data_IF_292407307464
#
_entry.id   IF_292407307464
#
_cell.length_a   1.000
_cell.length_b   1.000
_cell.length_c   1.000
_cell.angle_alpha   90.00
_cell.angle_beta   90.00
_cell.angle_gamma   90.00
#
_symmetry.space_group_name_H-M   'P 1'
#
loop_
_entity.id
_entity.type
_entity.pdbx_description
1 polymer ?
#
# COMPACT_ATOMS: atom_id res chain seq x y z
N UNK A 1 -15.24 16.31 -5.79
CA UNK A 1 -15.82 15.18 -5.35
C UNK A 1 -17.59 16.01 -5.51
N UNK A 2 -19.03 15.65 -5.49
CA UNK A 2 -20.04 16.10 -5.10
C UNK A 2 -20.57 15.33 -4.43
N UNK A 3 -21.68 15.73 -3.47
CA UNK A 3 -22.57 14.84 -2.79
C UNK A 3 -23.43 13.94 -3.47
N UNK A 4 -23.82 12.75 -3.56
CA UNK A 4 -24.69 12.00 -4.10
C UNK A 4 -25.35 10.90 -3.07
N UNK A 5 -26.71 10.19 -2.83
CA UNK A 5 -27.05 9.73 -2.36
C UNK A 5 -27.02 8.07 -2.55
N UNK A 6 -26.74 7.33 -1.48
CA UNK A 6 -26.99 6.19 -1.72
C UNK A 6 -28.38 5.23 -1.25
N UNK A 7 -28.84 4.61 -1.90
CA UNK A 7 -30.42 3.93 -1.12
C UNK A 7 -30.27 2.22 -1.64
N UNK A 8 -31.05 1.63 -0.93
CA UNK A 8 -31.14 0.38 -0.78
C UNK A 8 -33.00 0.25 -1.74
N UNK A 9 -32.88 -0.33 -3.01
CA UNK A 9 -34.27 -0.21 -3.50
C UNK A 9 -34.37 -1.64 -3.89
N UNK A 10 -35.52 -2.32 -3.94
CA UNK A 10 -35.67 -3.75 -4.13
C UNK A 10 -34.38 -4.85 -3.84
N UNK A 11 -33.88 -4.68 -2.50
CA UNK A 11 -32.74 -5.55 -2.20
C UNK A 11 -31.03 -5.04 -3.03
N UNK A 12 -31.59 -4.04 -3.59
CA UNK A 12 -30.10 -3.72 -4.47
C UNK A 12 -29.49 -2.11 -3.78
N UNK A 13 -28.04 -1.92 -3.50
CA UNK A 13 -27.74 -0.65 -3.77
C UNK A 13 -27.60 0.31 -4.77
N UNK A 14 -28.26 1.04 -5.05
CA UNK A 14 -28.33 2.09 -5.94
C UNK A 14 -27.71 3.56 -5.39
N UNK A 15 -26.99 4.04 -6.31
CA UNK A 15 -26.11 5.16 -6.10
C UNK A 15 -27.16 6.16 -6.59
N UNK A 16 -27.44 7.10 -6.98
CA UNK A 16 -27.95 8.50 -7.30
C UNK A 16 -27.17 9.61 -7.21
N UNK A 17 -25.98 9.74 -8.45
CA UNK A 17 -25.20 10.90 -8.72
C UNK A 17 -25.92 12.10 -9.16
N UNK A 18 -25.89 12.90 -8.83
CA UNK A 18 -26.52 14.61 -9.67
C UNK A 18 -25.08 14.72 -10.97
N UNK A 19 -25.64 15.07 -12.31
CA UNK A 19 -24.57 15.37 -13.17
C UNK A 19 -25.35 16.63 -13.85
N UNK A 20 -24.43 17.77 -14.77
CA UNK A 20 -25.21 18.38 -15.77
C UNK A 20 -25.47 17.09 -16.71
N UNK A 21 -26.70 17.61 -17.43
CA UNK A 21 -26.52 17.33 -19.02
C UNK A 21 -25.76 17.77 -19.99
N UNK A 22 -24.61 17.53 -20.42
CA UNK A 22 -23.61 17.34 -21.12
C UNK A 22 -24.04 16.82 -22.60
N UNK A 23 -23.94 17.82 -23.43
CA UNK A 23 -23.19 17.43 -25.07
C UNK A 23 -22.61 16.39 -25.06
N UNK A 24 -22.36 15.71 -25.78
CA UNK A 24 -21.01 14.74 -26.14
C UNK A 24 -20.14 15.56 -27.12
N UNK A 25 -20.66 16.48 -27.72
CA UNK A 25 -20.37 17.43 -28.66
C UNK A 25 -19.63 18.71 -28.10
N UNK A 26 -20.00 19.04 -26.75
CA UNK A 26 -19.81 20.65 -26.35
C UNK A 26 -18.64 20.39 -25.17
N UNK A 27 -17.81 19.05 -25.22
CA UNK A 27 -16.98 18.59 -24.14
C UNK A 27 -16.99 18.66 -22.80
N UNK A 28 -15.74 18.88 -22.03
CA UNK A 28 -16.38 18.22 -20.58
C UNK A 28 -16.20 19.96 -20.03
N UNK A 29 -17.71 19.79 -18.87
CA UNK A 29 -17.41 21.09 -18.06
C UNK A 29 -17.13 20.89 -16.46
N UNK A 30 -17.49 19.69 -16.17
CA UNK A 30 -17.01 19.17 -15.08
C UNK A 30 -16.79 17.80 -14.74
N UNK A 31 -15.74 17.34 -13.34
CA UNK A 31 -15.29 16.05 -13.25
C UNK A 31 -16.55 14.83 -13.22
N UNK A 32 -18.05 14.86 -12.88
CA UNK A 32 -19.11 14.20 -12.46
C UNK A 32 -19.91 14.00 -14.02
N UNK A 33 -19.47 15.37 -14.94
CA UNK A 33 -20.30 15.20 -16.10
C UNK A 33 -19.02 13.80 -17.17
N UNK A 34 -18.37 13.66 -16.37
CA UNK A 34 -17.11 12.51 -17.28
C UNK A 34 -18.02 11.10 -17.44
N UNK A 35 -18.83 10.84 -16.52
CA UNK A 35 -19.51 9.13 -16.53
C UNK A 35 -20.48 8.68 -17.53
N UNK A 36 -21.51 9.90 -17.86
CA UNK A 36 -22.14 10.01 -19.23
C UNK A 36 -21.46 9.43 -20.39
N UNK A 37 -20.53 10.18 -20.51
CA UNK A 37 -19.53 10.25 -21.68
C UNK A 37 -18.84 9.16 -21.60
N UNK A 38 -18.31 8.56 -20.37
CA UNK A 38 -17.41 7.33 -20.60
C UNK A 38 -18.81 6.10 -20.64
N UNK A 39 -19.45 5.93 -20.46
CA UNK A 39 -21.21 5.26 -21.07
C UNK A 39 -21.21 5.32 -22.00
N UNK A 40 -21.39 6.08 -22.70
CA UNK A 40 -21.84 6.14 -24.28
C UNK A 40 -20.34 5.74 -24.82
N UNK A 41 -19.34 6.07 -24.60
CA UNK A 41 -18.13 5.52 -25.45
C UNK A 41 -17.63 4.07 -25.29
N UNK A 42 -18.44 3.22 -23.69
CA UNK A 42 -17.95 1.93 -23.93
C UNK A 42 -19.25 1.27 -24.32
N UNK A 43 -20.50 1.68 -24.46
CA UNK A 43 -21.60 1.44 -24.98
C UNK A 43 -21.65 1.20 -27.05
N UNK A 44 -20.80 2.40 -27.09
CA UNK A 44 -19.93 2.70 -28.73
C UNK A 44 -19.33 1.29 -29.28
N UNK A 45 -18.53 0.98 -28.63
CA UNK A 45 -17.48 0.39 -28.85
C UNK A 45 -17.15 -0.86 -28.05
N UNK A 46 -18.25 -1.59 -27.37
CA UNK A 46 -17.55 -2.50 -27.12
C UNK A 46 -18.46 -3.45 -28.00
N UNK A 47 -17.73 -3.99 -28.25
CA UNK A 47 -18.21 -4.96 -29.11
C UNK A 47 -19.16 -6.39 -29.02
N UNK A 48 -19.69 -7.10 -29.97
CA UNK A 48 -20.98 -7.89 -28.83
C UNK A 48 -19.95 -9.36 -28.49
N UNK A 49 -20.60 -9.51 -27.23
CA UNK A 49 -19.49 -10.46 -26.20
C UNK A 49 -18.39 -9.67 -25.99
N UNK A 50 -18.43 -9.08 -26.26
CA UNK A 50 -16.86 -8.15 -24.97
C UNK A 50 -17.28 -8.11 -23.64
N UNK A 51 -18.57 -8.26 -23.37
CA UNK A 51 -18.86 -8.09 -21.82
C UNK A 51 -18.71 -8.78 -20.92
N UNK A 52 -18.12 -9.99 -22.18
CA UNK A 52 -18.02 -11.45 -21.18
C UNK A 52 -16.89 -11.79 -20.81
N UNK A 53 -15.61 -11.20 -21.98
CA UNK A 53 -14.47 -10.53 -21.93
C UNK A 53 -14.30 -9.85 -20.79
N UNK A 54 -15.01 -8.48 -20.64
CA UNK A 54 -14.79 -8.20 -19.18
C UNK A 54 -14.83 -8.43 -17.88
N UNK A 55 -16.08 -9.34 -17.96
CA UNK A 55 -16.21 -9.78 -16.77
C UNK A 55 -15.42 -10.83 -16.23
N UNK A 56 -14.71 -11.88 -17.19
CA UNK A 56 -13.23 -12.45 -17.26
C UNK A 56 -12.09 -11.77 -16.79
N UNK A 57 -11.94 -10.69 -17.32
CA UNK A 57 -10.86 -9.83 -16.82
C UNK A 57 -11.11 -9.19 -15.15
N UNK A 58 -12.28 -8.78 -15.06
CA UNK A 58 -13.07 -8.30 -13.76
C UNK A 58 -12.23 -9.38 -12.85
N UNK A 59 -12.94 -10.87 -12.91
CA UNK A 59 -12.81 -11.83 -12.13
C UNK A 59 -11.71 -12.19 -12.00
N UNK A 60 -10.53 -12.38 -12.50
CA UNK A 60 -9.11 -12.53 -12.93
C UNK A 60 -8.61 -11.38 -11.82
N UNK A 61 -8.71 -10.55 -12.39
CA UNK A 61 -7.92 -8.98 -11.34
C UNK A 61 -8.68 -9.23 -9.81
N UNK A 62 -9.69 -9.39 -9.62
CA UNK A 62 -10.48 -9.95 -8.14
C UNK A 62 -9.43 -11.49 -7.82
N UNK A 63 -9.44 -12.48 -8.30
CA UNK A 63 -8.95 -13.12 -7.65
C UNK A 63 -7.56 -13.17 -7.63
N UNK A 64 -7.24 -12.54 -8.04
CA UNK A 64 -5.67 -12.08 -8.06
C UNK A 64 -5.23 -10.66 -7.05
N UNK A 65 -6.32 -10.67 -6.84
CA UNK A 65 -6.04 -9.33 -5.88
C UNK A 65 -5.60 -8.22 -6.29
N UNK A 66 -5.85 -7.90 -7.46
CA UNK A 66 -5.82 -6.31 -7.63
C UNK A 66 -6.83 -5.40 -8.69
N UNK A 67 -8.03 -5.90 -8.63
CA UNK A 67 -9.33 -5.25 -9.11
C UNK A 67 -9.95 -4.21 -7.55
N UNK A 68 -10.08 -3.42 -8.07
CA UNK A 68 -10.81 -2.00 -7.33
C UNK A 68 -9.76 -0.97 -7.63
N UNK A 69 -10.44 0.15 -7.62
CA UNK A 69 -9.52 1.83 -7.21
C UNK A 69 -9.43 2.16 -6.09
N UNK A 70 -10.10 1.72 -5.01
CA UNK A 70 -9.89 2.06 -3.93
C UNK A 70 -8.27 2.50 -3.44
N UNK A 71 -8.51 3.40 -2.40
CA UNK A 71 -7.02 2.85 -2.04
C UNK A 71 -6.78 2.02 -1.51
N UNK A 72 -7.38 1.15 -0.34
CA UNK A 72 -7.23 -0.42 0.08
C UNK A 72 -6.17 -0.98 -0.91
N UNK A 73 -6.83 -1.12 -2.34
CA UNK A 73 -5.99 -1.89 -2.94
C UNK A 73 -5.30 -1.43 -4.22
N UNK A 74 -5.40 -0.02 -4.54
CA UNK A 74 -4.97 0.61 -5.58
C UNK A 74 -4.64 -0.03 -6.67
N UNK A 75 -5.88 -0.76 -7.22
CA UNK A 75 -5.81 -1.45 -8.32
C UNK A 75 -6.07 -0.94 -9.62
N UNK A 76 -7.46 -1.88 -10.07
CA UNK A 76 -7.69 -2.08 -11.40
C UNK A 76 -9.00 -1.65 -11.29
N UNK A 77 -9.33 -0.08 -12.08
CA UNK A 77 -10.74 0.22 -11.98
C UNK A 77 -11.44 -0.61 -12.77
N UNK A 78 -13.03 -1.04 -12.30
CA UNK A 78 -13.98 -1.48 -13.56
C UNK A 78 -14.11 -0.86 -15.25
N UNK A 79 -13.78 0.55 -15.25
CA UNK A 79 -14.07 1.47 -16.67
C UNK A 79 -12.61 1.26 -17.14
N UNK A 80 -11.59 1.53 -16.52
CA UNK A 80 -9.68 0.58 -16.82
C UNK A 80 -10.27 -0.83 -17.50
N UNK A 81 -10.51 -1.71 -17.07
CA UNK A 81 -10.82 -3.28 -17.35
C UNK A 81 -11.68 -2.76 -18.66
N UNK A 82 -12.56 -2.79 -19.05
CA UNK A 82 -13.67 -2.27 -20.33
C UNK A 82 -12.62 -1.08 -21.15
N UNK A 83 -12.11 -0.67 -20.91
CA UNK A 83 -11.34 0.29 -22.08
C UNK A 83 -9.84 -0.67 -22.58
N UNK A 84 -9.21 -1.60 -21.57
CA UNK A 84 -8.18 -2.43 -22.37
C UNK A 84 -9.13 -3.78 -22.86
N UNK A 85 -10.05 -4.03 -22.52
CA UNK A 85 -10.55 -5.30 -23.30
C UNK A 85 -11.36 -4.65 -25.24
N UNK A 86 -12.14 -2.84 -24.65
CA UNK A 86 -12.00 -2.34 -25.83
C UNK A 86 -11.02 -2.20 -26.67
N UNK A 87 -9.74 -2.36 -26.35
CA UNK A 87 -8.30 -1.75 -27.01
C UNK A 87 -7.84 -2.99 -27.79
N UNK A 88 -7.50 -4.03 -26.77
CA UNK A 88 -7.42 -5.24 -26.94
C UNK A 88 -7.88 -6.40 -27.40
N UNK A 89 -9.42 -6.74 -27.43
CA UNK A 89 -10.03 -7.07 -28.13
C UNK A 89 -10.65 -8.10 -27.30
N UNK A 90 -9.46 -9.25 -26.30
CA UNK A 90 -10.11 -10.11 -25.21
C UNK A 90 -9.76 -10.04 -23.99
N UNK A 91 -9.91 -10.39 -22.84
CA UNK A 91 -9.62 -10.93 -21.71
C UNK A 91 -7.56 -12.02 -21.75
N UNK A 92 -7.67 -12.42 -22.65
CA UNK A 92 -6.14 -13.48 -23.07
C UNK A 92 -5.53 -12.08 -24.00
N UNK A 93 -5.99 -11.41 -24.50
CA UNK A 93 -5.05 -10.12 -25.42
C UNK A 93 -4.62 -9.48 -24.17
N UNK A 94 -5.36 -9.04 -23.22
CA UNK A 94 -5.14 -7.95 -22.23
C UNK A 94 -3.79 -8.66 -21.78
N UNK A 95 -3.67 -10.55 -21.13
CA UNK A 95 -3.01 -10.91 -20.62
C UNK A 95 -1.43 -11.00 -21.07
N UNK A 96 -1.84 -10.89 -22.73
CA UNK A 96 -0.50 -11.15 -23.54
C UNK A 96 0.44 -10.16 -23.47
N UNK A 97 -0.64 -8.82 -23.73
CA UNK A 97 -0.19 -7.51 -23.81
C UNK A 97 0.27 -6.94 -22.37
N UNK A 98 0.16 -6.92 -21.21
CA UNK A 98 0.41 -7.26 -19.88
C UNK A 98 1.59 -8.02 -19.77
N UNK A 99 1.92 -8.91 -20.06
CA UNK A 99 3.52 -9.66 -19.97
C UNK A 99 4.91 -8.51 -20.43
N UNK A 100 4.19 -7.71 -21.57
CA UNK A 100 5.36 -6.75 -22.48
C UNK A 100 5.30 -5.61 -21.20
N UNK A 101 4.75 -5.05 -20.56
CA UNK A 101 4.48 -3.88 -19.67
C UNK A 101 5.64 -3.55 -19.07
N UNK A 102 6.26 -2.84 -18.86
CA UNK A 102 7.54 -1.86 -18.59
C UNK A 102 7.06 -1.02 -17.49
N UNK A 103 7.96 -0.25 -16.62
CA UNK A 103 7.51 1.10 -16.12
C UNK A 103 7.21 2.04 -17.18
N UNK A 104 6.12 3.35 -16.50
CA UNK A 104 6.08 4.04 -17.51
C UNK A 104 5.07 3.72 -18.78
N UNK A 105 4.29 2.37 -18.53
CA UNK A 105 3.31 2.38 -20.47
C UNK A 105 2.75 3.00 -20.19
N UNK A 106 2.50 3.60 -21.70
CA UNK A 106 1.22 4.34 -22.03
C UNK A 106 0.28 3.49 -22.99
N UNK A 107 -1.12 3.76 -23.03
CA UNK A 107 -1.69 3.12 -23.62
C UNK A 107 -2.82 4.21 -23.89
N UNK A 108 -2.81 4.30 -25.16
CA UNK A 108 -3.64 5.69 -26.37
C UNK A 108 -4.84 4.83 -27.10
N UNK A 109 -5.92 5.16 -27.16
CA UNK A 109 -6.91 5.15 -28.23
C UNK A 109 -7.40 5.94 -29.31
N UNK A 110 -6.52 5.85 -29.82
CA UNK A 110 -6.29 6.39 -31.34
C UNK A 110 -4.94 6.41 -32.16
N UNK A 111 -5.51 6.28 -33.71
CA UNK A 111 -3.98 7.05 -34.67
C UNK A 111 -2.97 7.56 -34.52
N UNK A 112 -2.82 9.12 -33.43
CA UNK A 112 -2.09 9.42 -32.99
C UNK A 112 -0.85 9.27 -32.06
N UNK A 113 -0.16 8.47 -31.75
CA UNK A 113 1.18 8.36 -30.82
C UNK A 113 1.25 10.15 -30.55
N UNK A 114 0.33 10.23 -29.59
CA UNK A 114 0.75 11.94 -29.54
C UNK A 114 1.47 11.86 -28.10
N UNK A 115 3.01 11.87 -29.16
CA UNK A 115 4.05 11.57 -28.62
C UNK A 115 4.88 12.46 -26.93
N UNK A 116 3.99 12.77 -26.51
CA UNK A 116 3.09 14.06 -25.14
C UNK A 116 2.96 13.81 -24.12
N UNK A 117 2.30 13.17 -23.72
CA UNK A 117 1.65 13.14 -22.35
C UNK A 117 2.19 12.18 -21.46
N UNK A 118 2.67 11.02 -21.84
CA UNK A 118 3.24 9.53 -21.23
C UNK A 118 4.75 10.60 -20.35
N UNK A 119 4.94 12.00 -20.69
CA UNK A 119 5.82 12.63 -19.94
C UNK A 119 5.52 13.58 -18.39
N UNK A 120 4.20 13.51 -18.44
CA UNK A 120 3.41 14.43 -17.37
C UNK A 120 3.10 13.67 -16.26
N UNK A 121 3.31 12.24 -16.51
CA UNK A 121 2.46 11.04 -15.54
C UNK A 121 3.76 10.57 -14.90
N UNK A 122 4.09 10.32 -13.72
CA UNK A 122 5.51 9.32 -12.66
C UNK A 122 4.41 7.80 -12.41
N UNK A 123 3.11 7.77 -12.87
CA UNK A 123 2.27 6.40 -12.86
C UNK A 123 2.61 5.39 -13.44
N UNK A 124 2.79 3.47 -13.21
CA UNK A 124 3.56 3.20 -13.61
C UNK A 124 2.72 2.42 -14.60
N UNK A 125 1.23 3.10 -14.83
CA UNK A 125 0.85 2.56 -16.16
C UNK A 125 -0.22 3.75 -16.38
N UNK A 126 -0.01 4.16 -17.55
CA UNK A 126 -0.80 5.24 -18.31
C UNK A 126 -1.55 5.20 -18.76
N UNK A 127 -3.07 5.11 -18.77
CA UNK A 127 -3.96 4.89 -19.94
C UNK A 127 -4.84 6.71 -20.12
N UNK A 128 -4.66 7.19 -21.24
CA UNK A 128 -4.60 8.12 -21.86
C UNK A 128 -6.93 7.78 -21.80
N UNK A 129 -7.59 8.85 -21.19
CA UNK A 129 -8.96 8.66 -21.48
C UNK A 129 -9.59 8.60 -22.25
N UNK A 130 -10.03 8.45 -23.43
CA UNK A 130 -10.23 8.59 -24.38
C UNK A 130 -11.33 9.66 -24.57
N UNK A 131 -12.28 10.22 -23.44
CA UNK A 131 -13.23 11.07 -23.24
C UNK A 131 -12.63 12.79 -22.58
N UNK A 132 -11.31 12.12 -22.48
CA UNK A 132 -10.71 13.13 -21.23
C UNK A 132 -8.98 13.01 -21.40
N UNK A 133 -7.86 13.84 -22.80
CA UNK A 133 -6.84 13.22 -22.87
C UNK A 133 -6.28 13.73 -21.29
N UNK A 134 -6.05 14.85 -20.76
CA UNK A 134 -5.61 14.91 -19.76
C UNK A 134 -5.85 13.86 -18.33
N UNK A 135 -6.42 12.99 -18.40
CA UNK A 135 -6.78 12.17 -17.40
C UNK A 135 -6.10 11.13 -17.73
N UNK A 136 -5.28 10.23 -16.78
CA UNK A 136 -5.09 8.86 -16.84
C UNK A 136 -5.53 8.23 -15.72
N UNK A 137 -6.56 7.53 -16.36
CA UNK A 137 -7.95 6.35 -16.12
C UNK A 137 -7.05 5.24 -14.88
N UNK A 138 -5.70 4.89 -15.08
CA UNK A 138 -4.62 3.95 -14.74
C UNK A 138 -4.55 4.31 -12.71
N UNK A 139 -4.59 5.48 -12.89
CA UNK A 139 -3.77 6.81 -11.84
C UNK A 139 -3.73 5.68 -10.53
N UNK A 140 -5.09 4.92 -10.11
CA UNK A 140 -4.98 4.40 -8.62
C UNK A 140 -4.38 3.32 -8.66
N UNK A 141 -3.75 2.63 -10.36
CA UNK A 141 -2.62 1.12 -9.95
C UNK A 141 -1.81 1.72 -9.80
N UNK A 142 -0.96 0.50 -8.63
CA UNK A 142 0.05 1.04 -7.89
C UNK A 142 1.14 0.45 -8.40
N UNK A 143 2.34 0.55 -8.18
CA UNK A 143 3.49 -0.39 -8.60
C UNK A 143 3.11 -1.76 -8.57
N UNK A 144 3.36 -2.42 -6.97
CA UNK A 144 2.37 -3.67 -6.33
C UNK A 144 1.28 -4.02 -7.38
N UNK A 145 0.45 -3.51 -7.49
CA UNK A 145 -0.61 -3.99 -8.43
C UNK A 145 -0.75 -4.15 -9.22
N UNK A 146 0.23 -3.22 -10.38
CA UNK A 146 0.46 -3.55 -11.70
C UNK A 146 2.11 -4.68 -11.73
N UNK A 147 2.76 -5.10 -11.06
CA UNK A 147 3.48 -6.18 -11.08
C UNK A 147 2.62 -7.32 -10.82
N UNK A 148 2.14 -7.70 -9.79
CA UNK A 148 0.86 -8.73 -9.40
C UNK A 148 0.15 -9.09 -10.66
N UNK A 149 -0.34 -8.08 -11.37
CA UNK A 149 -1.52 -8.43 -12.64
C UNK A 149 -0.40 -9.25 -13.73
N UNK A 150 1.13 -8.25 -13.72
CA UNK A 150 2.20 -9.06 -14.91
C UNK A 150 1.89 -10.36 -14.75
N UNK A 151 2.71 -10.82 -13.48
CA UNK A 151 3.35 -11.92 -12.71
C UNK A 151 2.10 -13.15 -12.98
N UNK A 152 0.99 -12.58 -12.30
CA UNK A 152 -0.39 -13.18 -12.79
C UNK A 152 -0.55 -13.66 -13.99
N UNK A 153 -0.62 -12.77 -14.92
CA UNK A 153 -0.80 -12.88 -16.44
C UNK A 153 0.15 -13.85 -17.04
N UNK A 154 1.20 -13.68 -16.90
CA UNK A 154 2.75 -14.57 -17.27
C UNK A 154 2.37 -16.25 -16.74
N UNK A 155 2.11 -16.35 -15.36
CA UNK A 155 1.87 -17.48 -14.70
C UNK A 155 0.54 -18.27 -15.39
N UNK A 156 -0.69 -17.19 -15.27
CA UNK A 156 -1.79 -17.82 -16.30
C UNK A 156 -1.61 -18.52 -17.38
N UNK A 157 -1.04 -17.43 -18.28
CA UNK A 157 -1.00 -17.68 -19.79
C UNK A 157 0.08 -19.29 -20.16
N UNK A 158 0.87 -19.29 -18.97
CA UNK A 158 2.09 -20.96 -19.08
C UNK A 158 0.78 -22.17 -18.80
N UNK A 159 -0.01 -21.89 -17.56
CA UNK A 159 -0.60 -22.80 -16.53
C UNK A 159 -1.92 -22.67 -16.49
N UNK A 160 -3.17 -22.45 -17.46
CA UNK A 160 -4.37 -21.89 -17.02
C UNK A 160 -5.17 -22.91 -16.12
N UNK A 161 -5.48 -21.90 -14.95
CA UNK A 161 -6.58 -23.10 -13.67
C UNK A 161 -7.59 -21.94 -13.67
N UNK A 162 -8.69 -22.66 -12.68
CA UNK A 162 -9.53 -21.63 -12.38
C UNK A 162 -9.29 -21.04 -11.03
N UNK A 163 -8.28 -21.42 -10.24
CA UNK A 163 -7.68 -20.84 -8.58
C UNK A 163 -7.77 -19.51 -9.15
N UNK A 164 -6.87 -18.75 -10.26
CA UNK A 164 -6.67 -17.53 -10.34
C UNK A 164 -7.68 -16.85 -10.33
N UNK A 165 -9.44 -17.41 -10.94
CA UNK A 165 -10.30 -16.58 -10.66
C UNK A 165 -11.17 -17.02 -9.38
N UNK A 166 -11.07 -17.87 -8.29
CA UNK A 166 -11.50 -18.28 -7.60
C UNK A 166 -10.86 -18.87 -6.16
N UNK A 167 -9.81 -17.97 -5.92
CA UNK A 167 -9.20 -18.80 -4.89
C UNK A 167 -9.63 -19.04 -3.63
N UNK A 168 -8.90 -19.99 -3.27
CA UNK A 168 -9.69 -20.68 -1.43
C UNK A 168 -9.02 -20.13 -0.88
N UNK A 169 -9.82 -19.25 0.27
CA UNK A 169 -9.30 -18.78 1.17
C UNK A 169 -8.36 -20.12 1.93
N UNK A 170 -7.46 -19.87 2.69
CA UNK A 170 -7.39 -21.41 3.64
C UNK A 170 -7.91 -21.19 4.89
N UNK A 171 -8.32 -22.66 5.11
CA UNK A 171 -8.94 -22.96 6.70
C UNK A 171 -7.84 -22.22 7.83
N UNK A 172 -7.46 -21.50 8.34
CA UNK A 172 -6.29 -20.98 9.04
C UNK A 172 -7.10 -21.72 10.55
N UNK A 173 -6.44 -22.99 11.23
CA UNK A 173 -6.74 -23.35 12.22
C UNK A 173 -5.88 -22.68 13.85
N UNK A 174 -6.47 -22.20 14.19
CA UNK A 174 -5.48 -21.63 15.65
C UNK A 174 -4.52 -21.93 15.69
N UNK A 175 -4.43 -23.81 15.95
CA UNK A 175 -2.83 -24.04 16.33
C UNK A 175 -2.09 -24.00 15.31
N UNK A 176 -2.56 -23.99 13.65
CA UNK A 176 -1.64 -23.74 13.26
C UNK A 176 -1.25 -22.36 13.37
N UNK A 177 -1.56 -21.59 13.35
CA UNK A 177 -1.11 -19.84 13.32
C UNK A 177 -0.29 -19.86 14.68
N UNK A 178 -0.45 -20.17 15.63
CA UNK A 178 0.05 -19.95 16.90
C UNK A 178 1.61 -20.72 16.92
N UNK A 179 1.51 -21.85 16.11
CA UNK A 179 2.92 -22.26 16.11
C UNK A 179 3.93 -21.71 15.14
N UNK A 180 3.09 -21.17 13.70
CA UNK A 180 4.07 -20.27 12.78
C UNK A 180 4.30 -18.96 13.73
N UNK A 181 3.46 -17.73 14.58
CA UNK A 181 3.86 -16.96 14.88
C UNK A 181 4.93 -17.23 16.08
N UNK A 182 5.20 -18.21 16.94
CA UNK A 182 6.22 -19.09 17.40
C UNK A 182 7.20 -18.56 17.35
N UNK A 183 6.79 -19.28 15.17
CA UNK A 183 8.66 -19.56 14.69
C UNK A 183 9.11 -18.36 14.30
N UNK A 184 8.23 -17.11 14.25
CA UNK A 184 8.62 -16.01 14.04
C UNK A 184 9.24 -15.06 15.26
N UNK A 185 9.18 -15.50 16.26
CA UNK A 185 9.48 -15.17 17.70
C UNK A 185 8.73 -13.25 17.96
N UNK A 186 9.99 -12.93 18.52
CA UNK A 186 10.16 -11.53 18.94
C UNK A 186 10.27 -10.65 17.81
N UNK A 187 10.45 -11.24 16.18
CA UNK A 187 10.94 -10.37 14.91
C UNK A 187 9.43 -9.89 14.86
N UNK A 188 8.07 -10.05 15.09
CA UNK A 188 6.84 -9.32 14.37
C UNK A 188 6.42 -8.05 15.44
N UNK A 189 6.11 -7.10 15.15
CA UNK A 189 5.87 -6.13 15.88
C UNK A 189 4.23 -5.37 15.20
N UNK A 190 3.74 -5.16 16.60
CA UNK A 190 2.52 -5.04 15.83
C UNK A 190 1.73 -3.38 16.76
N UNK A 191 1.12 -2.59 16.33
CA UNK A 191 0.63 -1.55 16.26
C UNK A 191 -1.05 -1.74 16.15
N UNK A 192 -1.87 -1.88 17.96
CA UNK A 192 -3.07 -2.26 17.38
C UNK A 192 -3.60 -1.29 17.87
N UNK A 193 -4.59 -0.71 17.08
CA UNK A 193 -5.82 0.95 17.36
C UNK A 193 -7.21 0.46 17.43
N UNK A 194 -7.82 0.56 18.88
CA UNK A 194 -9.19 0.60 18.64
C UNK A 194 -9.52 1.71 17.90
N UNK A 195 -10.57 2.25 17.35
CA UNK A 195 -11.41 3.57 16.70
C UNK A 195 -13.08 3.48 17.08
N UNK A 196 -13.22 4.48 17.90
CA UNK A 196 -14.32 4.27 17.88
C UNK A 196 -15.75 5.52 16.63
N UNK A 197 -14.79 5.93 15.62
CA UNK A 197 -15.26 6.90 14.75
C UNK A 197 -14.69 6.50 13.53
N UNK A 198 -15.27 5.05 12.89
CA UNK A 198 -14.42 4.94 11.53
C UNK A 198 -15.10 5.88 10.50
N UNK A 199 -13.85 6.72 9.74
CA UNK A 199 -14.82 7.13 8.40
C UNK A 199 -15.22 6.53 7.26
N UNK A 200 -15.25 7.10 6.11
CA UNK A 200 -15.23 6.54 4.46
C UNK A 200 -13.92 5.45 4.52
N UNK A 201 -14.15 3.94 4.08
CA UNK A 201 -13.19 3.28 4.03
C UNK A 201 -11.65 4.10 3.44
N UNK A 202 -11.68 4.50 2.29
CA UNK A 202 -11.15 5.51 1.29
C UNK A 202 -9.93 6.30 2.16
N UNK A 203 -10.81 7.32 3.05
CA UNK A 203 -9.99 8.45 3.81
C UNK A 203 -9.11 7.17 4.68
N UNK A 204 -10.01 6.51 5.46
CA UNK A 204 -9.13 5.72 6.80
C UNK A 204 -8.25 4.87 5.74
N UNK A 205 -8.24 4.16 5.20
CA UNK A 205 -7.32 3.35 4.56
C UNK A 205 -5.85 4.52 3.87
N UNK A 206 -6.62 5.88 3.38
CA UNK A 206 -5.35 6.60 2.87
C UNK A 206 -4.42 7.32 4.50
N UNK A 207 -5.00 7.42 5.51
CA UNK A 207 -5.07 7.77 6.35
C UNK A 207 -3.94 6.09 7.32
N UNK A 208 -4.39 5.26 7.50
CA UNK A 208 -3.69 4.39 7.80
C UNK A 208 -2.14 3.67 7.27
N UNK A 209 -2.06 4.13 5.30
CA UNK A 209 -0.81 4.01 5.05
C UNK A 209 0.04 5.08 5.04
N UNK A 210 -0.49 6.19 5.68
CA UNK A 210 0.26 7.54 5.88
C UNK A 210 0.87 7.12 7.44
N UNK A 211 0.17 6.35 8.14
CA UNK A 211 0.46 6.22 9.00
C UNK A 211 1.50 4.92 9.21
N UNK A 212 1.45 3.68 8.87
CA UNK A 212 2.37 3.00 8.18
C UNK A 212 3.64 3.47 7.67
N UNK A 213 3.70 4.47 6.61
CA UNK A 213 4.74 4.66 6.27
C UNK A 213 6.15 5.31 7.23
N UNK A 214 4.98 6.49 8.23
CA UNK A 214 5.68 7.36 9.34
C UNK A 214 6.13 6.63 10.40
N UNK A 215 5.82 5.26 10.46
CA UNK A 215 6.03 4.42 11.90
C UNK A 215 7.55 3.62 10.85
N UNK A 216 7.55 3.50 9.94
CA UNK A 216 8.48 2.70 8.83
C UNK A 216 10.00 3.73 9.14
N UNK A 217 9.60 4.87 8.80
CA UNK A 217 10.39 5.97 8.97
C UNK A 217 10.99 5.99 10.10
N UNK A 218 10.14 5.84 11.11
CA UNK A 218 10.84 5.82 12.19
C UNK A 218 11.63 4.75 12.48
N UNK A 219 11.36 3.36 12.71
CA UNK A 219 11.80 2.08 12.81
C UNK A 219 13.18 2.38 12.23
N UNK A 220 13.03 2.82 10.77
CA UNK A 220 14.49 2.98 10.29
C UNK A 220 15.54 3.65 10.38
N UNK A 221 14.68 5.01 11.13
CA UNK A 221 15.67 5.93 11.58
C UNK A 221 16.26 5.37 13.30
N UNK A 222 16.11 4.97 13.43
CA UNK A 222 16.59 4.19 14.91
C UNK A 222 17.09 2.83 14.64
N UNK A 223 17.40 2.88 13.18
CA UNK A 223 18.56 1.21 12.66
C UNK A 223 17.29 0.15 12.62
N UNK A 224 16.62 -0.16 12.80
CA UNK A 224 15.40 -1.98 13.22
C UNK A 224 15.22 -1.89 11.57
N UNK A 225 15.80 -2.72 11.14
CA UNK A 225 15.41 -3.20 9.75
C UNK A 225 14.12 -3.74 9.73
N UNK A 226 13.07 -3.12 8.64
CA UNK A 226 11.90 -3.74 8.49
C UNK A 226 11.71 -4.63 6.98
N UNK A 227 12.12 -5.92 6.90
CA UNK A 227 12.21 -6.89 5.88
C UNK A 227 10.53 -7.35 5.57
N UNK A 228 9.19 -7.22 6.07
CA UNK A 228 8.06 -6.74 5.40
C UNK A 228 7.15 -6.00 6.47
N UNK A 229 5.70 -5.41 5.81
CA UNK A 229 5.09 -4.22 6.20
C UNK A 229 3.78 -4.99 6.00
N UNK A 230 2.68 -4.60 6.93
CA UNK A 230 0.69 -4.70 6.52
C UNK A 230 0.45 -4.29 7.16
N UNK A 231 -1.18 -3.86 6.70
CA UNK A 231 -2.14 -3.20 7.59
C UNK A 231 -3.32 -3.64 7.19
N UNK A 232 -4.13 -3.78 8.14
CA UNK A 232 -5.21 -4.75 8.47
C UNK A 232 -6.13 -3.43 9.07
N UNK A 233 -7.51 -3.96 8.63
CA UNK A 233 -8.36 -3.07 9.78
C UNK A 233 -10.07 -4.03 9.33
N UNK A 234 -11.05 -4.18 10.00
CA UNK A 234 -12.05 -4.76 10.06
C UNK A 234 -13.46 -3.17 9.31
N UNK A 235 -12.52 -2.16 9.31
CA UNK A 235 -13.08 -0.89 8.64
C UNK A 235 -14.37 -0.76 9.87
N UNK A 236 -14.71 -0.74 10.64
CA UNK A 236 -15.49 -0.37 11.60
C UNK A 236 -14.88 -0.29 13.06
N UNK A 237 -14.07 -0.96 13.69
CA UNK A 237 -13.40 -1.07 14.86
C UNK A 237 -12.10 -0.51 15.23
N UNK A 238 -11.19 -1.99 14.64
CA UNK A 238 -10.47 -1.94 14.65
C UNK A 238 -9.29 -1.79 13.51
N UNK A 239 -8.17 -1.48 13.95
CA UNK A 239 -6.61 -1.31 13.06
C UNK A 239 -5.33 -1.63 13.65
N UNK A 240 -4.84 -2.56 12.62
CA UNK A 240 -3.39 -3.08 13.04
C UNK A 240 -2.26 -3.13 11.92
N UNK A 241 -1.85 -2.37 12.44
CA UNK A 241 -0.02 -2.17 11.67
C UNK A 241 0.61 -3.91 12.47
N UNK A 242 1.32 -3.99 11.24
CA UNK A 242 2.05 -5.10 11.34
C UNK A 242 3.91 -4.84 10.48
N UNK A 243 5.05 -5.31 11.82
CA UNK A 243 5.99 -4.89 11.18
C UNK A 243 7.03 -6.33 11.10
N UNK A 244 7.54 -7.09 10.19
CA UNK A 244 8.26 -8.07 10.32
C UNK A 244 9.90 -7.31 10.41
N UNK A 245 10.40 -7.40 11.52
CA UNK A 245 11.58 -6.84 11.34
C UNK A 245 12.98 -7.78 11.82
N UNK A 246 14.11 -7.47 10.79
CA UNK A 246 15.29 -8.21 10.84
C UNK A 246 16.05 -8.74 12.53
N UNK A 247 15.96 -7.81 13.45
CA UNK A 247 16.07 -7.65 14.55
C UNK A 247 15.18 -7.05 15.48
N UNK A 248 14.19 -7.18 16.51
CA UNK A 248 13.22 -6.66 17.21
C UNK A 248 15.05 -5.51 18.36
N UNK A 249 15.78 -6.38 18.73
CA UNK A 249 16.41 -5.78 19.93
C UNK A 249 18.12 -5.73 19.50
N UNK A 250 18.60 -4.45 19.20
CA UNK A 250 20.19 -3.98 19.12
C UNK A 250 20.74 -4.00 19.77
N UNK A 251 22.02 -4.13 19.42
CA UNK A 251 23.17 -3.43 20.46
C UNK A 251 23.16 -2.61 21.37
N UNK A 252 23.23 -2.56 22.50
CA UNK A 252 23.52 -1.20 23.67
C UNK A 252 24.03 0.23 22.42
N UNK A 253 24.94 0.33 21.78
CA UNK A 253 25.43 0.97 21.11
C UNK A 253 25.63 1.41 19.58
N UNK A 254 25.96 1.98 18.93
CA UNK A 254 26.32 2.39 17.60
C UNK A 254 27.12 3.44 16.93
N UNK A 255 28.26 3.17 16.47
CA UNK A 255 29.02 3.63 16.05
C UNK A 255 28.55 4.76 14.69
N UNK A 256 29.39 5.93 15.21
CA UNK A 256 28.48 7.39 14.81
C UNK A 256 30.01 7.86 14.23
N UNK A 257 29.34 8.49 12.77
CA UNK A 257 30.54 9.22 11.99
C UNK A 257 30.68 10.70 11.98
N UNK A 258 31.94 10.94 12.41
CA UNK A 258 32.62 12.69 12.84
C UNK A 258 33.19 13.28 11.42
N UNK A 259 33.38 14.30 11.50
CA UNK A 259 34.05 15.00 10.50
C UNK A 259 35.23 14.43 10.12
N UNK A 260 35.85 15.01 8.76
CA UNK A 260 36.79 14.79 8.50
C UNK A 260 37.93 15.77 8.99
N UNK A 261 39.15 14.86 9.99
CA UNK A 261 40.11 15.43 10.77
C UNK A 261 40.46 16.44 10.54
N UNK A 262 40.85 16.76 9.31
CA UNK A 262 41.55 18.55 8.66
C UNK A 262 40.72 19.56 8.81
N UNK A 263 39.57 19.27 9.34
CA UNK A 263 38.50 20.44 9.43
C UNK A 263 38.49 20.52 10.93
N UNK A 264 40.05 21.15 11.46
CA UNK A 264 39.71 21.88 12.61
C UNK A 264 39.09 22.18 13.57
N UNK A 265 37.90 23.42 13.19
CA UNK A 265 36.63 23.44 13.97
C UNK A 265 35.89 22.72 14.27
N UNK A 266 35.29 21.95 13.10
CA UNK A 266 34.44 20.64 13.31
C UNK A 266 34.94 19.31 14.29
N UNK A 267 35.99 19.76 13.97
CA UNK A 267 36.87 18.57 14.76
C UNK A 267 37.25 18.67 16.60
N UNK A 268 37.37 20.26 16.69
CA UNK A 268 37.16 20.58 18.14
C UNK A 268 36.24 20.40 18.71
N UNK A 269 34.47 20.92 18.07
CA UNK A 269 33.68 20.75 17.99
C UNK A 269 33.17 19.64 18.46
N UNK A 270 33.64 18.26 17.64
CA UNK A 270 33.31 16.93 17.97
C UNK A 270 33.91 16.40 19.09
N UNK A 271 35.30 16.51 19.13
CA UNK A 271 35.87 16.42 20.72
C UNK A 271 35.59 17.06 21.53
N UNK A 272 35.41 18.21 21.61
CA UNK A 272 34.00 18.96 22.97
C UNK A 272 33.33 17.93 23.15
N UNK A 273 32.09 17.59 22.49
CA UNK A 273 30.95 16.78 22.13
C UNK A 273 30.34 15.68 22.92
N UNK A 274 31.57 15.10 22.67
CA UNK A 274 32.05 13.94 22.63
C UNK A 274 32.58 12.86 23.69
N UNK A 275 33.85 13.59 24.28
CA UNK A 275 34.97 13.12 25.29
C UNK A 275 34.44 12.30 26.32
N UNK A 276 33.62 13.56 27.21
CA UNK A 276 33.56 12.76 28.56
C UNK A 276 31.57 13.16 28.41
N UNK A 277 31.10 12.80 27.27
CA UNK A 277 29.30 12.92 27.43
C UNK A 277 29.26 11.23 28.00
N UNK A 278 27.73 11.43 28.77
CA UNK A 278 27.57 10.15 29.27
C UNK A 278 27.38 9.12 28.27
N UNK A 279 26.59 9.83 27.34
CA UNK A 279 25.92 8.37 26.46
C UNK A 279 27.61 7.89 24.85
N UNK A 280 28.68 8.51 25.88
CA UNK A 280 29.57 8.09 25.10
C UNK A 280 30.09 6.77 25.45
N UNK A 281 30.31 5.74 24.40
CA UNK A 281 30.36 4.47 24.99
C UNK A 281 31.99 4.53 25.20
N UNK A 282 32.62 4.55 23.86
CA UNK A 282 34.22 4.31 23.57
C UNK A 282 33.91 5.54 22.29
N UNK A 283 35.22 6.02 22.19
CA UNK A 283 36.16 7.06 21.56
C UNK A 283 36.31 8.59 22.38
N UNK A 284 36.21 9.70 21.74
CA UNK A 284 36.72 9.82 20.10
C UNK A 284 37.49 9.20 19.59
N UNK A 285 37.31 8.61 18.53
CA UNK A 285 38.77 7.87 18.04
C UNK A 285 39.04 8.55 16.10
N UNK A 286 40.35 8.06 15.94
CA UNK A 286 40.37 8.59 14.34
C UNK A 286 40.82 7.27 13.85
N UNK A 287 39.70 6.66 12.40
CA UNK A 287 39.92 5.94 11.41
C UNK A 287 39.56 6.36 10.32
N UNK A 288 40.79 5.90 9.67
CA UNK A 288 40.85 6.72 8.24
C UNK A 288 41.00 8.14 8.36
N UNK A 289 40.94 8.96 7.49
CA UNK A 289 40.43 10.46 7.36
C UNK A 289 39.19 11.10 8.32
N UNK A 290 38.46 10.37 9.30
CA UNK A 290 37.63 10.66 10.02
C UNK A 290 37.84 10.51 11.74
N UNK A 291 37.21 11.07 11.84
CA UNK A 291 36.48 11.12 13.94
C UNK A 291 35.10 9.88 13.75
N UNK A 292 35.32 9.10 14.57
CA UNK A 292 34.28 8.62 15.00
C UNK A 292 34.44 7.77 16.22
N UNK A 293 33.17 7.97 17.41
CA UNK A 293 32.72 7.77 18.10
C UNK A 293 31.70 6.38 18.58
N UNK A 294 31.70 5.67 19.33
CA UNK A 294 30.51 4.89 20.31
C UNK A 294 29.68 5.42 20.87
N UNK A 295 28.27 5.60 20.38
CA UNK A 295 27.35 6.05 21.72
C UNK A 295 26.10 5.29 21.88
N UNK A 296 26.01 5.05 23.08
CA UNK A 296 24.45 4.45 23.53
C UNK A 296 23.54 4.86 22.47
N UNK A 297 22.67 3.89 22.43
CA UNK A 297 21.49 4.13 21.50
C UNK A 297 20.54 4.39 22.46
N UNK A 298 19.63 5.38 22.10
CA UNK A 298 18.53 5.65 22.85
C UNK A 298 17.18 4.85 23.15
N UNK A 299 17.05 3.81 22.08
CA UNK A 299 16.34 2.86 22.52
C UNK A 299 17.04 1.39 22.01
N UNK A 300 16.75 0.41 22.70
CA UNK A 300 17.42 -0.88 21.87
C UNK A 300 16.58 -2.02 21.59
N UNK A 301 15.12 -1.88 22.08
CA UNK A 301 14.13 -2.54 22.00
C UNK A 301 13.16 -1.72 20.79
N UNK A 302 12.33 -2.30 19.68
CA UNK A 302 11.42 -1.76 18.99
C UNK A 302 10.19 -1.24 19.81
N UNK A 303 9.28 -2.28 20.58
CA UNK A 303 8.84 -1.67 21.43
C UNK A 303 8.78 -0.38 21.91
N UNK A 304 10.00 -0.31 23.08
CA UNK A 304 9.78 0.63 23.46
C UNK A 304 10.24 2.07 22.65
N UNK A 305 10.80 2.16 21.55
CA UNK A 305 10.93 2.99 20.65
C UNK A 305 9.44 3.25 20.07
N UNK A 306 8.58 2.50 19.68
CA UNK A 306 7.39 2.75 19.50
C UNK A 306 6.34 2.98 20.55
N UNK A 307 6.26 2.53 21.90
CA UNK A 307 5.67 2.81 23.43
C UNK A 307 6.26 4.17 23.17
N UNK A 308 7.45 4.71 23.30
CA UNK A 308 7.97 6.74 23.33
C UNK A 308 7.17 7.45 22.30
N UNK A 309 6.95 7.16 21.45
CA UNK A 309 6.04 7.82 20.19
C UNK A 309 4.44 7.91 20.50
N UNK A 310 3.98 6.31 21.02
CA UNK A 310 3.01 6.33 20.97
C UNK A 310 2.31 7.47 21.93
N UNK A 311 2.98 8.18 23.23
CA UNK A 311 2.08 8.62 23.96
C UNK A 311 1.95 10.17 23.51
N UNK A 312 2.19 10.76 22.49
CA UNK A 312 1.74 12.03 21.95
C UNK A 312 0.86 10.95 20.70
N UNK A 313 0.68 10.07 20.47
CA UNK A 313 -0.29 9.33 19.19
C UNK A 313 0.42 9.10 17.88
N UNK A 314 1.71 9.27 17.97
CA UNK A 314 2.64 9.33 16.90
C UNK A 314 2.48 10.67 16.06
N UNK A 315 2.11 11.69 16.88
CA UNK A 315 1.92 13.10 16.17
C UNK A 315 3.33 13.45 15.49
N UNK A 316 4.50 13.63 16.34
CA UNK A 316 5.53 13.79 16.21
C UNK A 316 6.21 13.26 14.82
N UNK A 317 5.84 12.03 14.52
CA UNK A 317 6.76 11.42 13.64
C UNK A 317 5.78 11.46 12.28
N UNK A 318 4.47 12.15 11.77
CA UNK A 318 3.32 12.23 11.42
C UNK A 318 2.66 11.16 11.10
N UNK A 319 1.96 10.45 11.58
CA UNK A 319 0.84 9.63 12.05
C UNK A 319 -0.46 10.59 11.71
N UNK A 320 -1.74 10.48 10.96
CA UNK A 320 -2.81 11.05 10.38
C UNK A 320 -3.07 11.19 11.96
N UNK A 321 -4.07 12.75 12.04
CA UNK A 321 -4.67 13.29 13.22
C UNK A 321 -5.35 12.27 13.91
N UNK A 322 -6.51 11.87 13.20
CA UNK A 322 -7.83 11.02 13.71
C UNK A 322 -6.74 9.48 14.46
N UNK A 323 -6.26 8.86 13.59
CA UNK A 323 -5.19 8.00 14.46
C UNK A 323 -4.71 7.99 15.26
N UNK A 324 -4.07 9.32 15.59
CA UNK A 324 -3.21 9.64 16.79
C UNK A 324 -4.14 10.17 17.77
N UNK A 325 -5.23 10.00 17.41
CA UNK A 325 -6.37 10.44 18.96
C UNK A 325 -6.61 9.00 19.00
N UNK A 326 -6.83 7.91 18.68
CA UNK A 326 -7.15 6.72 19.00
C UNK A 326 -5.95 6.06 19.59
N UNK A 327 -4.56 5.97 18.91
CA UNK A 327 -3.34 5.40 19.27
C UNK A 327 -3.19 5.94 20.53
N UNK A 328 -3.47 7.47 21.00
CA UNK A 328 -3.31 7.85 22.57
C UNK A 328 -4.32 7.14 23.52
N UNK A 329 -5.58 6.88 23.20
CA UNK A 329 -6.58 6.81 24.19
C UNK A 329 -6.51 5.01 24.30
N UNK A 330 -5.99 4.48 23.34
CA UNK A 330 -5.90 2.91 23.52
C UNK A 330 -5.05 2.16 22.53
N UNK A 331 -3.95 2.76 22.21
CA UNK A 331 -3.21 1.70 21.68
C UNK A 331 -2.05 0.83 21.88
N UNK A 332 -2.08 -0.48 21.18
CA UNK A 332 -1.39 -1.18 22.13
C UNK A 332 -0.11 -1.82 21.02
N UNK A 333 1.10 -1.18 22.02
CA UNK A 333 2.35 -2.32 20.95
C UNK A 333 2.47 -3.86 21.72
N UNK A 334 1.89 -5.01 20.62
CA UNK A 334 2.05 -6.27 20.79
C UNK A 334 3.63 -6.73 19.97
N UNK A 335 4.06 -7.64 20.58
CA UNK A 335 5.71 -8.49 19.94
C UNK A 335 5.09 -9.83 19.84
N UNK A 336 5.35 -10.53 18.70
CA UNK A 336 5.78 -11.84 18.19
C UNK A 336 4.06 -12.70 19.07
N UNK A 337 3.83 -13.93 19.75
CA UNK A 337 2.92 -13.71 20.26
C UNK A 337 1.87 -13.45 20.80
N UNK A 338 1.76 -12.19 21.54
CA UNK A 338 0.92 -11.17 22.03
C UNK A 338 -0.36 -10.99 21.52
N UNK A 339 -0.14 -10.86 19.88
CA UNK A 339 -1.02 -10.87 19.55
C UNK A 339 -2.25 -11.74 19.22
N UNK A 340 -2.34 -12.74 19.97
CA UNK A 340 -3.14 -14.56 20.34
C UNK A 340 -3.74 -13.56 20.63
N UNK A 341 -4.24 -12.52 21.76
CA UNK A 341 -5.52 -12.34 22.21
C UNK A 341 -6.38 -11.26 21.46
N UNK A 342 -5.78 -11.26 20.03
CA UNK A 342 -6.87 -10.22 19.44
C UNK A 342 -7.47 -10.74 18.19
N UNK A 343 -6.79 -12.72 18.13
CA UNK A 343 -7.36 -13.18 16.62
C UNK A 343 -9.04 -12.86 16.75
N UNK A 344 -9.20 -12.65 15.49
CA UNK A 344 -10.17 -12.83 15.48
C UNK A 344 -10.24 -13.54 13.75
N UNK A 345 -11.75 -13.95 13.17
CA UNK A 345 -11.51 -14.95 12.02
C UNK A 345 -10.80 -13.70 11.11
N UNK A 346 -11.18 -12.98 10.32
CA UNK A 346 -10.25 -11.57 9.57
C UNK A 346 -9.03 -11.39 10.08
N UNK A 347 -8.77 -11.17 10.72
CA UNK A 347 -7.22 -11.01 11.27
C UNK A 347 -6.39 -11.89 11.29
N UNK A 348 -7.04 -12.91 11.86
CA UNK A 348 -5.94 -14.53 11.48
C UNK A 348 -5.68 -14.96 10.11
N UNK A 349 -6.82 -14.62 8.97
CA UNK A 349 -6.65 -14.95 7.72
C UNK A 349 -5.48 -13.94 7.16
N UNK A 350 -5.41 -12.64 7.81
CA UNK A 350 -4.76 -11.56 7.26
C UNK A 350 -3.26 -12.03 7.88
N UNK A 351 -2.79 -11.97 9.43
CA UNK A 351 -1.73 -12.37 9.88
C UNK A 351 -1.60 -14.31 8.98
N UNK A 352 -2.14 -14.67 8.88
CA UNK A 352 -1.77 -15.83 8.26
C UNK A 352 -1.21 -15.43 6.70
N UNK A 353 -1.72 -15.06 5.77
CA UNK A 353 -1.29 -14.49 4.83
C UNK A 353 0.32 -13.72 4.73
N UNK A 354 0.05 -13.19 5.82
CA UNK A 354 0.97 -12.31 5.93
C UNK A 354 2.62 -13.08 6.25
N UNK A 355 2.53 -14.01 7.04
CA UNK A 355 3.61 -14.61 7.39
C UNK A 355 4.10 -15.51 6.29
N UNK A 356 2.91 -16.30 5.41
CA UNK A 356 3.32 -17.28 4.12
C UNK A 356 3.76 -16.07 3.67
N UNK A 357 3.75 -15.03 3.09
CA UNK A 357 4.40 -14.39 2.30
C UNK A 357 4.15 -14.50 0.76
N UNK A 358 3.18 -15.52 0.37
CA UNK A 358 2.81 -16.40 -1.08
C UNK A 358 1.21 -15.36 -1.11
N UNK A 359 1.81 -14.64 -2.23
CA UNK A 359 0.23 -14.04 -3.23
C UNK A 359 -0.90 -15.84 -3.34
N UNK A 360 -2.03 -15.19 -3.31
CA UNK A 360 -2.87 -16.18 -3.33
C UNK A 360 -3.30 -17.00 -4.20
N UNK A 361 -2.92 -16.70 -5.10
CA UNK A 361 -2.91 -17.25 -6.78
C UNK A 361 -1.92 -18.20 -7.34
N UNK A 362 -0.71 -18.14 -6.66
CA UNK A 362 0.32 -18.84 -6.54
C UNK A 362 0.18 -20.57 -5.28
N UNK A 363 -1.03 -20.70 -5.02
CA UNK A 363 -1.59 -22.00 -3.70
C UNK A 363 -2.29 -23.17 -4.91
#
# INVERSE_FOLDING_TARGET
>A
EHPYIRAVVDGFDVDFVPCFRVDPEGGLISATDRTPLHTGFVLERLFPGGSNEVRLLKRFMKGVGVYGAEVRVGGFSGYLCELLVIRLGSFVKVLEEAVGWSDGMVLEFGESDSGGIGGEFSNPLVVVDPVDPHRNVASAVSETSLWTFVAAAKAFLDEPRESYFYPVDPQVEASELHGVLRSFGSRLLFVVVDDGDVGVPDVLWGQLYKSKKALIELLRGADFQVVRDGVWSDETSRHLFVFELESDVLGCSKKRMGPPVRIVDDSAHFVEAHLDAEDTVSGPWIEGERWWVEKLRPFRDARSLIDSVLEDGGRGIGVSRKLSIWIKEGGRVLVGDEIEEFLEPGLSLFIYRFLRGKPVWLE
#
